data_IF_593876501439
#
_entry.id   IF_593876501439
#
_cell.length_a   1.000
_cell.length_b   1.000
_cell.length_c   1.000
_cell.angle_alpha   90.00
_cell.angle_beta   90.00
_cell.angle_gamma   90.00
#
_symmetry.space_group_name_H-M   'P 1'
#
loop_
_entity.id
_entity.type
_entity.pdbx_description
1 polymer ?
#
# COMPACT_ATOMS: atom_id res chain seq x y z
N UNK A 1 9.97 20.42 28.74
CA UNK A 1 11.23 20.78 27.91
C UNK A 1 10.78 20.58 26.77
N UNK A 2 10.12 21.88 26.28
CA UNK A 2 9.47 21.34 24.69
C UNK A 2 10.51 22.07 23.53
N UNK A 3 10.27 20.54 22.53
CA UNK A 3 11.15 21.05 21.64
C UNK A 3 10.82 21.39 20.74
N UNK A 4 10.60 22.89 20.58
CA UNK A 4 10.56 23.58 19.78
C UNK A 4 11.21 23.56 18.23
N UNK A 5 11.10 23.30 17.29
CA UNK A 5 12.09 23.42 15.93
C UNK A 5 12.66 22.30 15.68
N UNK A 6 12.02 20.95 15.91
CA UNK A 6 12.70 19.96 15.66
C UNK A 6 11.41 19.45 14.17
N UNK A 7 12.14 19.93 13.51
CA UNK A 7 11.08 19.03 12.11
C UNK A 7 11.47 17.86 12.01
N UNK A 8 10.87 17.13 12.62
CA UNK A 8 10.86 15.51 12.35
C UNK A 8 10.36 15.11 10.43
N UNK A 9 11.62 14.57 9.95
CA UNK A 9 11.11 14.46 8.50
C UNK A 9 10.16 13.29 8.36
N UNK A 10 8.88 13.50 8.37
CA UNK A 10 8.10 12.48 7.66
C UNK A 10 6.91 12.41 8.98
N UNK A 11 6.88 12.91 9.82
CA UNK A 11 5.73 13.38 10.73
C UNK A 11 4.96 14.56 10.78
N UNK A 12 5.14 15.23 10.07
CA UNK A 12 4.75 17.31 9.89
C UNK A 12 4.16 17.30 8.80
N UNK A 13 3.59 16.39 8.25
CA UNK A 13 2.98 16.81 6.56
C UNK A 13 1.81 16.42 6.64
N UNK A 14 0.65 16.56 6.52
CA UNK A 14 -0.43 16.89 6.73
C UNK A 14 -0.72 15.94 4.68
N UNK A 15 0.87 16.34 4.02
CA UNK A 15 1.20 15.91 3.02
C UNK A 15 1.33 14.17 2.06
N UNK A 16 1.71 13.76 3.67
CA UNK A 16 1.73 12.19 3.82
C UNK A 16 0.79 11.13 4.01
N UNK A 17 -0.13 11.73 4.69
CA UNK A 17 -1.62 11.73 5.30
C UNK A 17 -2.41 11.64 3.79
N UNK A 18 -2.93 12.68 3.12
CA UNK A 18 -3.36 12.64 2.09
C UNK A 18 -3.03 12.07 0.59
N UNK A 19 -1.48 11.93 0.78
CA UNK A 19 -1.09 10.77 -0.23
C UNK A 19 -1.70 9.20 0.27
N UNK A 20 -1.03 8.87 1.15
CA UNK A 20 -1.67 7.62 1.64
C UNK A 20 -3.41 7.35 2.12
N UNK A 21 -4.44 8.13 1.94
CA UNK A 21 -5.69 8.31 1.37
C UNK A 21 -5.99 8.19 0.07
N UNK A 22 -5.50 9.32 -0.69
CA UNK A 22 -5.55 9.40 -2.45
C UNK A 22 -5.24 7.76 -3.31
N UNK A 23 -3.89 7.46 -2.58
CA UNK A 23 -3.10 6.39 -3.21
C UNK A 23 -3.97 5.27 -2.45
N UNK A 24 -5.00 5.00 -1.32
CA UNK A 24 -5.33 4.12 -1.19
C UNK A 24 -6.82 4.10 -1.53
N UNK A 25 -7.11 5.27 -1.81
CA UNK A 25 -8.55 5.03 -2.73
C UNK A 25 -8.42 4.35 -4.02
N UNK A 26 -7.39 4.63 -4.78
CA UNK A 26 -7.27 4.85 -6.07
C UNK A 26 -6.76 3.01 -5.96
N UNK A 27 -5.93 2.83 -5.18
CA UNK A 27 -5.43 1.51 -5.69
C UNK A 27 -6.30 0.77 -4.99
N UNK A 28 -7.17 0.74 -4.17
CA UNK A 28 -8.59 0.33 -3.52
C UNK A 28 -9.23 -0.25 -4.48
N UNK A 29 -9.72 1.36 -5.05
CA UNK A 29 -10.77 1.17 -6.23
C UNK A 29 -10.31 0.00 -7.41
N UNK A 30 -9.09 -0.15 -7.56
CA UNK A 30 -8.50 -0.78 -8.67
C UNK A 30 -8.39 -2.57 -8.21
N UNK A 31 -8.03 -2.64 -6.69
CA UNK A 31 -7.92 -4.07 -6.43
C UNK A 31 -9.42 -4.28 -6.06
N UNK A 32 -10.42 -3.68 -5.72
CA UNK A 32 -11.69 -3.86 -5.76
C UNK A 32 -12.04 -4.81 -7.31
N UNK A 33 -12.11 -3.63 -8.18
CA UNK A 33 -12.28 -4.39 -9.33
C UNK A 33 -11.75 -5.63 -9.89
N UNK A 34 -10.60 -5.93 -9.38
CA UNK A 34 -9.44 -6.90 -10.00
C UNK A 34 -10.09 -8.51 -9.24
N UNK A 35 -10.29 -8.17 -7.48
CA UNK A 35 -11.27 -9.47 -7.45
C UNK A 35 -12.34 -9.45 -7.58
N UNK A 36 -13.20 -8.80 -7.57
CA UNK A 36 -14.41 -8.65 -8.53
C UNK A 36 -14.69 -9.41 -9.90
N UNK A 37 -14.25 -9.33 -10.49
CA UNK A 37 -13.58 -9.36 -11.75
C UNK A 37 -12.93 -11.22 -11.59
N UNK A 38 -12.52 -11.77 -11.14
CA UNK A 38 -11.77 -13.01 -10.63
C UNK A 38 -12.58 -13.38 -9.79
N UNK A 39 -13.43 -12.89 -8.37
CA UNK A 39 -14.92 -13.83 -8.65
C UNK A 39 -15.60 -14.05 -9.26
N UNK A 40 -15.65 -13.71 -10.93
CA UNK A 40 -16.82 -14.09 -11.29
C UNK A 40 -18.40 -13.73 -10.43
N UNK A 41 -18.23 -12.64 -9.89
CA UNK A 41 -19.43 -12.13 -9.25
C UNK A 41 -20.50 -13.41 -8.44
N UNK A 42 -19.77 -14.38 -8.37
CA UNK A 42 -20.34 -15.46 -7.18
C UNK A 42 -20.29 -15.08 -6.04
N UNK A 43 -21.83 -13.99 -5.36
CA UNK A 43 -21.84 -13.73 -4.39
C UNK A 43 -21.36 -11.95 -3.49
N UNK A 44 -21.74 -12.12 -2.55
CA UNK A 44 -21.91 -10.78 -1.51
C UNK A 44 -19.64 -10.94 -1.29
N UNK A 45 -19.47 -12.07 -1.33
CA UNK A 45 -18.17 -12.80 -0.61
C UNK A 45 -17.02 -11.78 -1.21
N UNK A 46 -16.77 -11.79 -2.62
CA UNK A 46 -16.03 -10.98 -3.25
C UNK A 46 -15.76 -9.34 -2.50
N UNK A 47 -17.20 -8.54 -2.31
CA UNK A 47 -16.65 -7.36 -1.82
C UNK A 47 -15.87 -7.20 -0.17
N UNK A 48 -16.44 -8.09 0.61
CA UNK A 48 -15.47 -8.30 2.08
C UNK A 48 -14.11 -9.22 1.76
N UNK A 49 -14.09 -10.00 0.94
CA UNK A 49 -12.15 -9.98 0.08
C UNK A 49 -11.38 -8.67 0.31
N UNK A 50 -12.46 -8.22 -1.21
CA UNK A 50 -11.73 -7.15 -1.38
C UNK A 50 -11.59 -5.98 -0.64
N UNK A 51 -12.35 -5.78 0.47
CA UNK A 51 -12.66 -4.74 1.78
C UNK A 51 -11.31 -5.21 2.65
N UNK A 52 -10.97 -6.63 2.85
CA UNK A 52 -10.03 -6.73 3.40
C UNK A 52 -8.51 -6.44 2.96
N UNK A 53 -8.45 -6.82 1.55
CA UNK A 53 -7.00 -6.23 1.07
C UNK A 53 -6.87 -5.11 0.66
N UNK A 54 -8.30 -4.29 0.56
CA UNK A 54 -8.08 -2.63 0.66
C UNK A 54 -7.63 -2.01 1.97
N UNK A 55 -7.65 -2.76 3.17
CA UNK A 55 -7.33 -2.06 4.49
C UNK A 55 -5.70 -2.69 4.78
N UNK A 56 -5.61 -3.82 4.05
CA UNK A 56 -4.22 -4.10 4.57
C UNK A 56 -3.24 -3.02 3.62
N UNK A 57 -3.61 -2.48 2.30
CA UNK A 57 -3.45 -1.52 1.47
C UNK A 57 -2.90 -0.06 2.54
N UNK A 58 -3.85 0.00 2.66
CA UNK A 58 -3.87 1.44 3.38
C UNK A 58 -2.75 1.25 4.43
N UNK A 59 -2.47 -0.01 5.21
CA UNK A 59 -1.61 0.36 6.19
C UNK A 59 -0.25 0.02 5.62
N UNK A 60 0.00 -0.55 4.77
CA UNK A 60 0.96 -0.74 4.11
C UNK A 60 1.34 0.44 3.56
N UNK A 61 0.73 0.92 2.61
CA UNK A 61 0.95 2.57 2.43
C UNK A 61 1.42 3.34 3.46
N UNK A 62 0.94 3.52 4.99
CA UNK A 62 0.80 3.94 5.98
C UNK A 62 2.84 3.88 6.23
N UNK A 63 2.65 2.78 6.13
CA UNK A 63 4.46 2.18 6.22
C UNK A 63 5.61 2.76 5.19
N UNK A 64 4.73 2.73 4.14
CA UNK A 64 5.99 3.24 2.97
C UNK A 64 5.76 4.81 2.85
N UNK A 65 4.85 5.27 3.23
CA UNK A 65 4.94 7.08 3.10
C UNK A 65 5.49 7.84 4.56
N UNK A 66 6.02 6.25 5.67
CA UNK A 66 6.39 7.10 6.92
C UNK A 66 7.88 6.32 7.38
N UNK A 67 8.19 5.60 6.14
CA UNK A 67 9.55 4.37 5.99
C UNK A 67 10.58 5.28 6.82
N UNK A 68 10.83 6.71 6.25
CA UNK A 68 12.08 7.29 7.03
C UNK A 68 11.51 8.06 8.50
N UNK A 69 10.82 8.03 9.17
CA UNK A 69 10.19 8.11 10.23
C UNK A 69 10.19 7.13 11.01
N UNK A 70 9.67 5.90 10.25
CA UNK A 70 10.20 4.61 11.26
C UNK A 70 11.71 4.45 11.46
N UNK A 71 12.49 4.57 10.69
CA UNK A 71 13.86 3.87 10.45
C UNK A 71 14.63 5.41 11.85
N UNK A 72 14.07 6.45 11.39
CA UNK A 72 14.72 7.45 12.78
C UNK A 72 14.30 6.96 14.07
N UNK A 73 12.62 6.73 14.21
CA UNK A 73 12.62 6.04 15.98
C UNK A 73 12.85 5.42 16.66
N UNK A 74 13.29 4.41 15.37
CA UNK A 74 14.41 3.00 16.14
C UNK A 74 15.40 2.93 16.03
N UNK A 75 16.26 4.03 15.58
CA UNK A 75 17.40 4.42 15.32
C UNK A 75 18.05 3.30 14.60
N UNK A 76 17.45 2.48 13.40
CA UNK A 76 17.47 2.00 12.45
C UNK A 76 18.70 2.50 11.26
N UNK A 77 18.92 3.71 10.92
CA UNK A 77 18.96 4.52 10.27
C UNK A 77 20.22 4.98 10.31
N UNK A 78 20.75 4.80 11.83
CA UNK A 78 22.23 5.17 12.32
C UNK A 78 22.79 4.03 12.11
N UNK A 79 22.04 2.68 12.44
CA UNK A 79 23.15 1.51 13.04
C UNK A 79 23.94 1.14 11.70
N UNK A 80 23.50 1.69 10.23
CA UNK A 80 24.80 1.45 9.26
C UNK A 80 24.23 0.52 8.55
N UNK A 81 23.46 -0.28 8.60
CA UNK A 81 22.96 -1.99 8.07
C UNK A 81 22.16 -2.12 6.72
N UNK A 82 22.91 -2.43 5.73
CA UNK A 82 22.64 -1.75 4.07
C UNK A 82 21.17 -2.41 4.39
N UNK A 83 20.86 -3.40 4.71
CA UNK A 83 19.01 -3.96 4.23
C UNK A 83 18.21 -3.18 4.94
N UNK A 84 18.02 -2.82 6.80
CA UNK A 84 17.70 -2.07 7.11
C UNK A 84 17.79 -0.91 7.43
N UNK A 85 19.16 0.04 7.23
CA UNK A 85 18.88 1.37 7.29
C UNK A 85 19.05 1.99 5.83
N UNK A 86 18.28 1.19 5.03
CA UNK A 86 17.71 1.98 3.48
C UNK A 86 16.36 1.57 3.73
N UNK A 87 15.56 3.18 2.96
CA UNK A 87 14.11 3.04 3.35
C UNK A 87 13.84 2.31 1.78
N UNK A 88 14.36 2.51 0.71
CA UNK A 88 13.69 1.41 -0.41
C UNK A 88 13.53 -0.35 0.09
N UNK A 89 15.20 -0.76 1.01
CA UNK A 89 14.81 -2.30 0.92
C UNK A 89 13.63 -2.47 2.22
N UNK A 90 13.24 -1.87 2.76
CA UNK A 90 11.93 -1.53 4.02
C UNK A 90 11.02 -1.26 2.91
N UNK A 91 10.56 -0.67 2.37
CA UNK A 91 9.66 -0.03 1.36
C UNK A 91 9.34 -1.59 0.66
N UNK A 92 10.98 -2.04 -0.31
CA UNK A 92 10.56 -3.67 -0.62
C UNK A 92 9.90 -4.62 0.22
N UNK A 93 10.30 -4.92 1.41
CA UNK A 93 9.89 -5.98 2.34
C UNK A 93 8.64 -6.13 2.91
N UNK A 94 8.05 -4.14 3.01
CA UNK A 94 6.76 -4.19 3.34
C UNK A 94 5.80 -4.54 1.87
N UNK A 95 5.96 -4.30 0.91
CA UNK A 95 5.12 -4.46 -0.15
C UNK A 95 5.63 -6.00 -0.51
N UNK A 96 6.46 -6.90 -0.23
CA UNK A 96 6.42 -8.07 0.23
C UNK A 96 5.06 -8.30 0.65
N UNK A 97 5.44 -8.28 2.31
CA UNK A 97 4.62 -8.66 3.12
C UNK A 97 2.99 -8.48 2.62
N UNK A 98 3.02 -7.32 1.94
CA UNK A 98 1.75 -7.17 1.38
C UNK A 98 1.37 -8.29 0.38
N UNK A 99 2.36 -8.34 -0.52
CA UNK A 99 1.56 -9.56 -1.56
C UNK A 99 1.41 -10.58 -0.89
N UNK A 100 2.26 -11.00 -0.07
CA UNK A 100 2.08 -12.71 0.82
C UNK A 100 0.65 -12.29 1.07
N UNK A 101 0.74 -11.36 2.31
CA UNK A 101 -1.00 -11.43 3.23
C UNK A 101 -2.09 -10.69 1.77
N UNK A 102 -2.07 -10.85 1.02
CA UNK A 102 -3.04 -10.60 -0.19
C UNK A 102 -3.40 -11.66 -0.71
N UNK A 103 -2.30 -12.68 -0.94
CA UNK A 103 -2.73 -13.46 -1.92
C UNK A 103 -3.09 -14.57 -0.88
N UNK A 104 -2.38 -14.87 0.22
CA UNK A 104 -2.72 -15.83 1.04
C UNK A 104 -4.23 -16.04 1.16
N UNK A 105 -4.59 -14.45 1.48
CA UNK A 105 -6.42 -14.25 1.56
C UNK A 105 -7.23 -15.09 0.61
N UNK A 106 -6.55 -15.19 -0.30
CA UNK A 106 -6.79 -15.42 -1.97
C UNK A 106 -7.09 -17.05 -1.99
N UNK A 107 -5.66 -17.68 -1.57
CA UNK A 107 -5.11 -18.86 -1.50
C UNK A 107 -6.76 -19.56 -0.53
N UNK A 108 -6.79 -19.00 0.66
CA UNK A 108 -7.84 -19.91 1.79
C UNK A 108 -9.05 -20.38 1.32
N UNK A 109 -9.74 -19.27 0.44
CA UNK A 109 -10.99 -19.45 0.12
C UNK A 109 -10.81 -20.37 -0.98
N UNK A 110 -10.06 -21.08 -1.69
CA UNK A 110 -10.05 -21.98 -2.87
C UNK A 110 -9.88 -23.70 -2.01
N UNK A 111 -8.75 -23.41 -0.62
CA UNK A 111 -8.70 -24.65 -0.16
C UNK A 111 -9.82 -25.40 0.65
N UNK A 112 -11.08 -24.36 1.01
CA UNK A 112 -12.58 -24.80 1.72
C UNK A 112 -13.15 -25.84 0.77
N UNK A 113 -13.40 -26.86 0.90
CA UNK A 113 -14.63 -27.81 0.57
C UNK A 113 -15.23 -28.03 -0.49
N UNK A 114 -14.90 -26.87 -1.53
CA UNK A 114 -15.64 -26.69 -2.83
C UNK A 114 -14.33 -25.90 -3.92
N UNK A 115 -13.65 -27.07 -4.20
CA UNK A 115 -12.79 -26.97 -5.10
C UNK A 115 -13.36 -26.55 -6.68
N UNK A 116 -12.94 -25.46 -6.93
CA UNK A 116 -13.00 -25.15 -8.44
C UNK A 116 -12.19 -23.80 -8.77
N UNK A 117 -11.17 -24.96 -9.10
CA UNK A 117 -10.16 -24.06 -10.08
C UNK A 117 -10.66 -23.51 -11.58
N UNK A 118 -10.81 -22.22 -11.57
CA UNK A 118 -11.29 -21.93 -12.91
C UNK A 118 -10.30 -20.21 -12.49
N UNK A 119 -8.98 -20.23 -12.09
CA UNK A 119 -8.52 -19.27 -12.81
C UNK A 119 -6.97 -19.85 -12.13
N UNK A 120 -6.21 -19.38 -12.89
CA UNK A 120 -4.79 -20.01 -12.88
C UNK A 120 -3.67 -19.17 -12.02
N UNK A 121 -3.16 -20.23 -11.13
CA UNK A 121 -2.09 -20.01 -10.12
C UNK A 121 -1.20 -18.49 -10.37
N UNK A 122 -1.12 -18.94 -11.81
CA UNK A 122 0.25 -17.15 -11.63
C UNK A 122 -0.80 -16.09 -12.30
N UNK A 123 -2.16 -16.42 -12.95
CA UNK A 123 -2.96 -15.24 -12.99
C UNK A 123 -3.11 -14.51 -11.79
N UNK A 124 -3.58 -15.20 -10.38
CA UNK A 124 -3.40 -14.47 -9.59
C UNK A 124 -2.23 -13.82 -9.03
N UNK A 125 -1.28 -14.75 -8.42
CA UNK A 125 0.20 -13.57 -8.01
C UNK A 125 -0.01 -12.71 -9.03
N UNK A 126 0.13 -12.60 -10.51
CA UNK A 126 0.17 -11.75 -11.38
C UNK A 126 -0.58 -9.90 -10.87
N UNK A 127 -1.46 -10.15 -10.10
CA UNK A 127 -2.26 -9.02 -9.81
C UNK A 127 -1.70 -8.35 -8.74
N UNK A 128 -2.14 -9.11 -7.65
CA UNK A 128 -1.36 -8.93 -6.20
C UNK A 128 0.20 -8.52 -6.20
N UNK A 129 1.06 -8.79 -7.08
CA UNK A 129 2.36 -8.54 -7.44
C UNK A 129 2.28 -7.27 -7.99
N UNK A 130 1.45 -6.58 -9.03
CA UNK A 130 1.10 -5.66 -9.89
C UNK A 130 1.26 -4.68 -8.71
N UNK A 131 -0.13 -4.85 -7.86
CA UNK A 131 -0.83 -3.43 -6.95
C UNK A 131 0.23 -3.55 -5.68
N UNK A 132 1.15 -4.63 -5.05
CA UNK A 132 2.32 -4.54 -4.24
C UNK A 132 3.61 -3.59 -4.93
N UNK A 133 3.70 -3.55 -6.14
CA UNK A 133 4.54 -2.93 -6.84
C UNK A 133 4.22 -1.40 -6.80
N UNK A 134 2.67 -1.05 -6.97
CA UNK A 134 2.35 0.12 -7.04
C UNK A 134 2.64 0.70 -5.87
N UNK A 135 1.56 0.08 -5.15
CA UNK A 135 2.48 0.54 -3.25
C UNK A 135 3.66 0.89 -3.11
N UNK A 136 4.26 0.14 -3.51
CA UNK A 136 5.87 0.19 -3.10
C UNK A 136 6.24 1.73 -3.83
N UNK A 137 6.20 1.72 -4.83
CA UNK A 137 6.33 3.14 -6.13
C UNK A 137 5.68 4.15 -5.89
N UNK A 138 4.92 4.26 -4.84
CA UNK A 138 3.62 5.03 -4.56
C UNK A 138 4.13 6.41 -4.04
N UNK A 139 5.59 6.67 -3.25
CA UNK A 139 6.22 7.65 -3.31
C UNK A 139 6.68 8.31 -4.19
N UNK A 140 7.24 7.86 -5.54
CA UNK A 140 7.19 8.32 -6.77
C UNK A 140 6.55 9.16 -7.55
N UNK A 141 5.22 8.24 -7.86
CA UNK A 141 4.39 8.75 -8.31
C UNK A 141 2.97 9.69 -7.63
N UNK A 142 3.26 9.83 -6.38
CA UNK A 142 2.43 11.15 -5.49
C UNK A 142 2.66 12.56 -6.12
N UNK A 143 3.63 12.86 -6.64
CA UNK A 143 4.26 13.80 -6.97
C UNK A 143 3.56 14.43 -8.36
N UNK A 144 3.28 13.50 -9.16
CA UNK A 144 2.51 13.36 -10.28
C UNK A 144 1.23 13.77 -9.64
N UNK A 145 0.62 12.84 -8.92
CA UNK A 145 -0.99 12.66 -8.61
C UNK A 145 -0.85 14.00 -7.96
N UNK A 146 -0.64 14.47 -7.10
CA UNK A 146 -0.99 15.70 -6.86
C UNK A 146 -0.69 16.84 -7.37
N UNK A 147 -0.16 17.17 -8.50
CA UNK A 147 -0.28 18.17 -9.50
C UNK A 147 -1.81 18.24 -9.99
N UNK A 148 -3.14 17.34 -10.24
CA UNK A 148 -4.71 16.95 -10.40
C UNK A 148 -5.12 17.27 -9.57
N UNK A 149 -4.65 17.27 -7.84
CA UNK A 149 -5.68 17.41 -7.25
C UNK A 149 -5.83 19.06 -7.08
N UNK A 150 -7.17 19.42 -5.92
CA UNK A 150 -7.12 20.74 -5.67
C UNK A 150 -6.18 21.00 -4.11
N UNK A 151 -6.40 22.36 -4.18
CA UNK A 151 -5.28 22.23 -2.79
C UNK A 151 -5.68 21.42 -1.37
N UNK A 152 -7.17 21.53 -1.06
CA UNK A 152 -7.55 20.71 -0.07
C UNK A 152 -6.91 19.50 0.01
N UNK A 153 -6.38 18.61 -1.52
CA UNK A 153 -6.47 17.16 -1.23
C UNK A 153 -4.90 17.36 -1.88
N UNK A 154 -4.01 17.99 -0.95
CA UNK A 154 -2.09 18.11 -1.56
C UNK A 154 -2.01 18.44 -2.69
N UNK A 155 -2.77 19.36 -3.69
CA UNK A 155 -2.11 19.70 -4.92
C UNK A 155 -2.07 21.30 -4.33
N UNK A 156 -1.13 21.75 -5.71
CA UNK A 156 -0.65 22.48 -5.66
C UNK A 156 -1.45 24.05 -5.88
N UNK A 157 -1.22 24.93 -5.33
CA UNK A 157 -2.12 26.50 -5.83
C UNK A 157 -2.05 26.95 -6.80
N UNK A 158 -1.80 26.62 -8.02
CA UNK A 158 -1.52 26.85 -9.73
C UNK A 158 -1.51 26.11 -10.36
N UNK A 159 -2.81 25.63 -10.91
CA UNK A 159 -3.59 25.06 -11.85
C UNK A 159 -4.54 26.22 -12.38
#
# INVERSE_FOLDING_TARGET
>A
MALEGVVLPGIDSLGNFTAIIVCGIVLGLYELILIHRDENFRGSHWFGHGLHSVIFMFVALFFIFNTDYFLNITGLAEKGWPLISNPWVVRVIIGLILNIKMHATSAVIKGGLRGSSTGGMAEHWTHTTIVSVLVILAPLYWPLIATFLPEWAGGSASA
#
